data_IF_129812563650
#
_entry.id   IF_129812563650
#
_cell.length_a   1.000
_cell.length_b   1.000
_cell.length_c   1.000
_cell.angle_alpha   90.00
_cell.angle_beta   90.00
_cell.angle_gamma   90.00
#
_symmetry.space_group_name_H-M   'P 1'
#
loop_
_entity.id
_entity.type
_entity.pdbx_description
1 polymer ?
#
# COMPACT_ATOMS: atom_id res chain seq x y z
N UNK A 1 34.75 -1.71 -4.08
CA UNK A 1 33.65 -1.79 -5.42
C UNK A 1 32.18 -1.84 -4.38
N UNK A 2 31.46 -1.22 -4.78
CA UNK A 2 30.33 -0.36 -3.75
C UNK A 2 29.23 -2.38 -4.63
N UNK A 3 28.74 -3.62 -3.70
CA UNK A 3 27.38 -4.35 -4.39
C UNK A 3 26.38 -3.61 -5.23
N UNK A 4 26.13 -3.99 -6.18
CA UNK A 4 24.93 -3.66 -6.43
C UNK A 4 23.80 -4.27 -5.85
N UNK A 5 22.93 -3.97 -4.99
CA UNK A 5 21.57 -4.79 -4.21
C UNK A 5 20.48 -4.71 -5.02
N UNK A 6 20.45 -4.30 -5.90
CA UNK A 6 19.28 -3.85 -6.69
C UNK A 6 19.15 -5.38 -7.72
N UNK A 7 17.99 -5.98 -7.65
CA UNK A 7 17.97 -7.35 -8.65
C UNK A 7 17.08 -6.96 -9.98
N UNK A 8 17.07 -7.45 -10.81
CA UNK A 8 16.93 -7.22 -12.16
C UNK A 8 15.56 -8.23 -12.45
N UNK A 9 14.80 -8.72 -11.48
CA UNK A 9 13.34 -9.50 -11.29
C UNK A 9 12.57 -8.81 -10.67
N UNK A 10 11.16 -9.12 -11.29
CA UNK A 10 10.10 -8.43 -10.61
C UNK A 10 9.98 -8.16 -9.42
N UNK A 11 9.72 -7.42 -8.30
CA UNK A 11 9.38 -7.03 -6.78
C UNK A 11 8.08 -7.07 -6.59
N UNK A 12 7.57 -7.35 -5.65
CA UNK A 12 6.54 -7.73 -5.50
C UNK A 12 6.24 -6.39 -4.43
N UNK A 13 5.32 -5.25 -4.49
CA UNK A 13 5.17 -4.13 -3.76
C UNK A 13 3.33 -4.77 -2.64
N UNK A 14 3.78 -4.88 -1.72
CA UNK A 14 2.11 -4.57 -1.39
C UNK A 14 1.70 -3.63 -0.69
N UNK A 15 0.56 -3.39 -0.34
CA UNK A 15 -0.03 -2.03 0.08
C UNK A 15 -0.77 -2.59 1.28
N UNK A 16 -0.40 -2.09 2.65
CA UNK A 16 -0.97 -2.51 3.73
C UNK A 16 -1.97 -1.35 3.56
N UNK A 17 -3.42 -1.21 2.88
CA UNK A 17 -4.34 0.58 3.51
C UNK A 17 -4.61 0.65 4.41
N UNK A 18 -4.62 -0.19 5.65
CA UNK A 18 -5.43 0.23 7.07
C UNK A 18 -4.70 -0.50 8.19
N UNK A 19 -4.46 -1.24 8.51
CA UNK A 19 -3.94 -2.11 9.72
C UNK A 19 -5.57 -2.15 10.67
N UNK A 20 -4.68 -2.11 12.15
CA UNK A 20 -5.62 -1.96 12.94
C UNK A 20 -4.97 -1.36 14.32
N UNK A 21 -3.95 0.13 14.17
CA UNK A 21 -3.48 0.39 15.10
C UNK A 21 -4.24 2.13 15.15
N UNK A 22 -3.76 2.70 13.90
CA UNK A 22 -4.26 4.15 13.49
C UNK A 22 -5.76 4.26 13.04
N UNK A 23 -5.93 5.05 13.44
CA UNK A 23 -7.62 6.06 12.90
C UNK A 23 -7.57 6.99 12.00
N UNK A 24 -8.75 7.70 11.53
CA UNK A 24 -8.86 9.18 11.54
C UNK A 24 -8.46 9.93 11.93
N UNK A 25 -8.14 10.15 13.29
CA UNK A 25 -7.58 10.61 14.12
C UNK A 25 -5.96 11.09 13.72
N UNK A 26 -5.46 9.94 12.82
CA UNK A 26 -4.00 9.74 12.65
C UNK A 26 -3.99 10.56 11.03
N UNK A 27 -4.70 10.45 10.16
CA UNK A 27 -4.71 10.70 9.20
C UNK A 27 -6.39 10.54 8.53
N UNK A 28 -6.74 11.74 8.25
CA UNK A 28 -7.62 12.25 7.42
C UNK A 28 -8.52 11.06 6.03
N UNK A 29 -7.92 10.88 5.76
CA UNK A 29 -7.28 9.65 4.39
C UNK A 29 -7.52 8.40 4.63
N UNK A 30 -7.40 7.87 5.94
CA UNK A 30 -7.46 6.27 6.23
C UNK A 30 -8.74 5.78 6.04
N UNK A 31 -8.85 4.54 5.01
CA UNK A 31 -9.61 3.79 4.82
C UNK A 31 -9.96 3.06 6.00
N UNK A 32 -11.71 3.35 6.26
CA UNK A 32 -11.99 2.71 7.50
C UNK A 32 -13.41 1.76 6.94
N UNK A 33 -14.26 2.49 6.12
CA UNK A 33 -15.62 1.71 5.84
C UNK A 33 -15.13 0.68 4.66
N UNK A 34 -15.99 -0.48 4.03
CA UNK A 34 -15.15 -1.33 3.39
C UNK A 34 -15.23 -0.81 2.09
N UNK A 35 -16.27 0.15 1.88
CA UNK A 35 -16.29 0.82 0.64
C UNK A 35 -15.15 1.57 0.54
N UNK A 36 -14.36 2.48 1.71
CA UNK A 36 -13.33 2.82 1.07
C UNK A 36 -12.37 2.49 0.87
N UNK A 37 -11.73 1.08 2.10
CA UNK A 37 -11.08 0.43 1.77
C UNK A 37 -10.78 -0.60 0.56
N UNK A 38 -12.09 -1.21 0.09
CA UNK A 38 -12.52 -1.80 -1.93
C UNK A 38 -11.52 -0.90 -2.89
N UNK A 39 -12.03 0.73 -2.72
CA UNK A 39 -11.58 2.18 -3.36
C UNK A 39 -10.08 1.65 -3.41
N UNK A 40 -9.84 2.17 -1.64
CA UNK A 40 -8.26 1.96 -2.03
C UNK A 40 -7.37 1.11 -2.58
N UNK A 41 -7.77 -0.47 -2.27
CA UNK A 41 -7.69 -1.63 -2.69
C UNK A 41 -7.29 -1.29 -4.18
N UNK A 42 -8.08 -0.73 -4.91
CA UNK A 42 -7.87 -0.84 -6.16
C UNK A 42 -7.02 0.41 -6.58
N UNK A 43 -7.11 1.46 -5.93
CA UNK A 43 -6.11 2.34 -6.38
C UNK A 43 -5.09 2.07 -6.38
N UNK A 44 -4.37 1.39 -4.93
CA UNK A 44 -3.29 0.78 -5.03
C UNK A 44 -2.49 -0.32 -5.79
N UNK A 45 -3.42 -1.12 -6.60
CA UNK A 45 -3.29 -2.02 -7.60
C UNK A 45 -3.42 -1.55 -8.79
N UNK A 46 -3.90 -0.77 -9.42
CA UNK A 46 -3.52 0.36 -10.65
C UNK A 46 -2.40 0.98 -10.43
N UNK A 47 -1.93 1.90 -9.23
CA UNK A 47 -0.82 2.48 -9.04
C UNK A 47 0.54 1.42 -9.73
N UNK A 48 0.13 -0.02 -8.91
CA UNK A 48 1.24 -1.09 -9.51
C UNK A 48 2.13 -1.78 -8.27
N UNK A 49 0.73 -1.84 -7.41
CA UNK A 49 0.62 -2.83 -6.37
C UNK A 49 0.75 -4.14 -6.55
N UNK A 50 1.60 -5.12 -7.03
CA UNK A 50 1.05 -6.44 -7.15
C UNK A 50 2.58 -7.52 -6.60
#
# INVERSE_FOLDING_TARGET
MKPNLLSDKKVIITAAITGGIHGKWANPALPLTAEEQAQAALECYEAGAS
#
